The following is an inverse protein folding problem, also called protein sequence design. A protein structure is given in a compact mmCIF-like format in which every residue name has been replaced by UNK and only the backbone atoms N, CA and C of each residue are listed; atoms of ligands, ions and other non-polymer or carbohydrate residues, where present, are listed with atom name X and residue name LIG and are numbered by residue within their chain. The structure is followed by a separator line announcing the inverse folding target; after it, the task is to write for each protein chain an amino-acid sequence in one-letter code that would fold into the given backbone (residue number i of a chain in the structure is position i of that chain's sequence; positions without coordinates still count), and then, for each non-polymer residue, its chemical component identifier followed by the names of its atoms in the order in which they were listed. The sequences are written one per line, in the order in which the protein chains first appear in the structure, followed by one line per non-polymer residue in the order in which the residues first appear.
data_IF_848235618956
#
_entry.id   IF_848235618956
#
_cell.length_a   1.000
_cell.length_b   1.000
_cell.length_c   1.000
_cell.angle_alpha   90.00
_cell.angle_beta   90.00
_cell.angle_gamma   90.00
#
_symmetry.space_group_name_H-M   'P 1'
#
loop_
_entity.id
_entity.type
_entity.pdbx_description
1 polymer ?
#
# COMPACT_ATOMS: atom_id res chain seq x y z
N UNK A 1 -29.37 -16.94 117.66
CA UNK A 1 -29.10 -16.28 116.52
C UNK A 1 -28.09 -16.69 115.71
N UNK A 2 -27.09 -15.95 116.21
CA UNK A 2 -25.77 -16.01 115.09
C UNK A 2 -24.75 -17.15 114.51
N UNK A 3 -25.10 -18.62 115.10
CA UNK A 3 -25.10 -20.06 114.72
C UNK A 3 -25.78 -20.24 113.81
N UNK A 4 -27.29 -20.00 112.92
CA UNK A 4 -27.64 -20.60 112.26
C UNK A 4 -27.63 -19.53 110.57
N UNK A 5 -27.11 -17.88 111.29
CA UNK A 5 -26.64 -17.26 109.81
C UNK A 5 -25.16 -17.96 109.32
N UNK A 6 -24.19 -18.72 110.00
CA UNK A 6 -23.55 -18.84 109.86
C UNK A 6 -23.69 -20.16 108.66
N UNK A 7 -24.41 -21.23 109.15
CA UNK A 7 -24.42 -22.45 108.73
C UNK A 7 -25.17 -22.22 106.78
N UNK A 8 -26.06 -20.94 106.48
CA UNK A 8 -26.57 -20.61 105.70
C UNK A 8 -25.87 -19.58 104.20
N UNK A 9 -24.93 -18.84 104.75
CA UNK A 9 -23.74 -17.79 104.53
C UNK A 9 -23.49 -18.24 103.14
N UNK A 10 -22.91 -19.33 102.34
CA UNK A 10 -22.50 -19.83 101.36
C UNK A 10 -23.96 -19.65 100.41
N UNK A 11 -25.17 -19.96 101.00
CA UNK A 11 -26.19 -20.34 99.99
C UNK A 11 -26.76 -19.05 99.47
N UNK A 12 -26.67 -17.87 100.31
CA UNK A 12 -26.90 -16.38 99.87
C UNK A 12 -26.12 -15.99 99.05
N UNK A 13 -24.63 -16.38 99.41
CA UNK A 13 -23.45 -16.17 98.93
C UNK A 13 -24.11 -16.45 96.65
N UNK A 14 -24.60 -17.52 96.66
CA UNK A 14 -24.53 -18.19 95.26
C UNK A 14 -26.04 -17.69 94.94
N UNK A 15 -26.64 -17.41 96.02
CA UNK A 15 -28.30 -16.58 95.25
C UNK A 15 -27.72 -15.14 94.66
N UNK A 16 -27.28 -14.63 95.56
CA UNK A 16 -26.91 -13.33 95.32
C UNK A 16 -25.79 -13.07 94.22
N UNK A 17 -24.96 -14.28 93.63
CA UNK A 17 -24.11 -14.21 92.46
C UNK A 17 -24.85 -14.61 91.22
N UNK A 18 -26.05 -15.69 91.67
CA UNK A 18 -26.89 -15.63 90.66
C UNK A 18 -28.10 -14.28 90.25
N UNK A 19 -28.08 -13.66 91.15
CA UNK A 19 -28.88 -12.65 90.79
C UNK A 19 -28.05 -11.95 90.37
N UNK A 20 -26.84 -11.21 90.71
CA UNK A 20 -26.12 -10.40 89.64
C UNK A 20 -25.90 -10.67 88.53
N UNK A 21 -25.86 -12.29 88.14
CA UNK A 21 -25.06 -13.14 86.81
C UNK A 21 -26.35 -12.47 85.70
N UNK A 22 -27.93 -12.73 86.64
CA UNK A 22 -29.13 -12.53 85.71
C UNK A 22 -29.63 -11.16 85.39
N UNK A 23 -28.97 -9.84 85.96
CA UNK A 23 -28.92 -8.59 86.23
C UNK A 23 -28.09 -8.26 85.29
N UNK A 24 -26.75 -8.81 85.53
CA UNK A 24 -25.69 -8.59 83.75
C UNK A 24 -26.10 -9.15 82.65
N UNK A 25 -27.27 -10.66 82.67
CA UNK A 25 -27.35 -11.20 81.34
C UNK A 25 -28.41 -9.76 80.65
N UNK A 26 -29.44 -9.54 81.73
CA UNK A 26 -30.75 -8.47 81.47
C UNK A 26 -30.27 -7.47 81.16
N UNK A 27 -29.01 -6.88 81.18
CA UNK A 27 -28.67 -5.34 81.12
C UNK A 27 -27.41 -5.47 79.78
N UNK A 28 -27.10 -6.45 79.27
CA UNK A 28 -26.84 -6.31 77.93
C UNK A 28 -27.33 -5.45 76.81
N UNK A 29 -26.76 -4.71 76.39
CA UNK A 29 -27.07 -3.33 75.53
C UNK A 29 -27.69 -4.49 74.31
N UNK A 30 -29.24 -4.64 73.84
CA UNK A 30 -29.18 -4.94 72.20
C UNK A 30 -28.02 -4.96 71.35
N UNK A 31 -27.62 -6.03 70.65
CA UNK A 31 -26.50 -5.33 69.71
C UNK A 31 -27.37 -4.30 68.58
N UNK A 32 -27.42 -3.49 68.85
CA UNK A 32 -27.94 -2.19 67.48
C UNK A 32 -26.99 -2.85 66.33
N UNK A 33 -28.09 -3.37 65.69
CA UNK A 33 -27.56 -4.09 64.52
C UNK A 33 -27.94 -2.20 63.50
N UNK A 34 -26.45 -1.73 63.06
CA UNK A 34 -26.51 -0.38 62.78
C UNK A 34 -26.62 -0.87 61.12
N UNK A 35 -27.81 -1.15 60.59
CA UNK A 35 -28.12 -1.33 59.12
C UNK A 35 -27.64 0.18 58.36
N UNK A 36 -26.47 0.03 58.14
CA UNK A 36 -25.67 0.73 57.18
C UNK A 36 -26.92 1.08 55.96
N UNK A 37 -27.62 2.15 55.97
CA UNK A 37 -28.20 2.87 54.72
C UNK A 37 -27.13 2.33 53.41
N UNK A 38 -27.58 1.38 52.26
CA UNK A 38 -26.90 1.23 51.12
C UNK A 38 -27.16 2.14 50.50
N UNK A 39 -25.76 3.52 50.19
CA UNK A 39 -25.80 4.35 49.44
C UNK A 39 -25.08 3.82 48.12
N UNK A 40 -26.18 4.24 47.55
CA UNK A 40 -25.80 4.06 46.06
C UNK A 40 -24.69 4.66 45.25
N UNK A 41 -23.05 4.29 45.06
CA UNK A 41 -22.38 4.81 44.90
C UNK A 41 -23.02 5.45 43.03
N UNK A 42 -22.72 6.87 43.24
CA UNK A 42 -22.53 7.50 42.02
C UNK A 42 -21.77 7.04 40.69
N UNK A 43 -22.27 6.57 39.60
CA UNK A 43 -21.10 6.58 38.81
C UNK A 43 -21.21 7.38 37.13
N UNK A 44 -20.39 7.05 36.60
CA UNK A 44 -20.23 7.88 34.96
C UNK A 44 -20.99 6.56 34.19
N UNK A 45 -21.58 7.18 33.34
CA UNK A 45 -21.94 6.00 32.15
C UNK A 45 -21.91 6.66 30.53
N UNK A 46 -21.64 5.80 29.81
CA UNK A 46 -21.77 6.20 28.54
C UNK A 46 -23.28 5.76 27.70
N UNK A 47 -23.77 6.31 27.33
CA UNK A 47 -25.33 5.70 26.86
C UNK A 47 -24.59 4.93 25.26
N UNK A 48 -25.06 3.94 24.95
CA UNK A 48 -24.89 3.61 23.72
C UNK A 48 -25.68 3.95 22.64
N UNK A 49 -24.63 4.55 21.63
CA UNK A 49 -25.23 4.80 20.36
C UNK A 49 -24.73 4.12 19.41
N UNK A 50 -25.38 3.32 18.69
CA UNK A 50 -24.81 1.94 17.31
C UNK A 50 -24.65 3.80 16.44
N UNK A 51 -23.65 3.47 15.70
CA UNK A 51 -23.53 4.71 14.14
C UNK A 51 -22.79 3.79 12.95
N UNK A 52 -22.90 4.11 11.86
CA UNK A 52 -21.96 4.15 10.69
C UNK A 52 -20.73 3.80 11.12
N UNK A 53 -19.98 3.07 11.21
CA UNK A 53 -18.61 3.06 11.46
C UNK A 53 -17.44 2.90 9.55
N UNK A 54 -16.72 3.70 9.48
CA UNK A 54 -16.03 3.08 8.33
C UNK A 54 -14.25 2.88 9.35
N UNK A 55 -13.47 2.04 8.84
CA UNK A 55 -12.75 1.39 9.56
C UNK A 55 -11.53 2.13 8.70
N UNK A 56 -10.93 2.40 9.39
CA UNK A 56 -9.58 3.20 9.17
C UNK A 56 -8.28 2.52 9.16
N UNK A 57 -7.41 2.37 8.55
CA UNK A 57 -6.32 0.80 8.53
C UNK A 57 -5.26 1.65 8.59
N UNK A 58 -4.06 2.24 9.56
CA UNK A 58 -2.74 3.05 9.50
C UNK A 58 -1.92 1.95 8.70
N UNK A 59 -1.02 2.27 8.25
CA UNK A 59 0.43 1.90 7.37
C UNK A 59 1.19 3.11 7.20
N UNK A 60 2.41 2.84 6.91
CA UNK A 60 3.05 4.22 6.45
C UNK A 60 4.41 3.20 5.55
N UNK A 61 4.69 3.71 4.85
CA UNK A 61 5.93 3.32 3.73
C UNK A 61 6.57 4.31 2.79
N UNK A 62 7.64 4.42 2.17
CA UNK A 62 8.53 5.33 1.25
C UNK A 62 7.98 5.27 0.09
N UNK A 63 7.54 6.90 -0.33
CA UNK A 63 7.49 7.07 -1.72
C UNK A 63 8.30 6.65 -2.78
N UNK A 64 8.05 5.84 -3.52
CA UNK A 64 9.49 5.06 -4.59
C UNK A 64 8.29 5.48 -6.51
N UNK A 65 9.56 5.53 -7.41
CA UNK A 65 8.96 5.63 -8.85
C UNK A 65 8.34 4.57 -9.13
N UNK A 66 6.94 4.05 -10.02
CA UNK A 66 6.37 3.21 -10.37
C UNK A 66 7.52 2.66 -11.55
N UNK A 67 8.22 3.35 -12.34
CA UNK A 67 9.12 3.34 -13.35
C UNK A 67 10.38 3.71 -13.20
N UNK A 68 11.73 3.44 -12.85
CA UNK A 68 13.02 3.50 -12.58
C UNK A 68 13.62 2.52 -13.03
N UNK A 69 14.59 3.44 -14.59
CA UNK A 69 15.41 2.13 -15.22
C UNK A 69 17.14 3.07 -14.94
N UNK A 70 18.33 1.75 -15.38
CA UNK A 70 19.65 2.08 -15.84
C UNK A 70 19.35 2.56 -17.28
N UNK A 71 19.10 3.96 -17.56
CA UNK A 71 19.41 4.13 -19.00
C UNK A 71 20.92 3.87 -19.58
N UNK A 72 21.10 3.36 -20.59
CA UNK A 72 22.17 2.64 -21.52
C UNK A 72 22.14 2.71 -22.82
N UNK A 73 23.32 2.68 -23.55
CA UNK A 73 23.28 2.83 -24.89
C UNK A 73 22.80 1.63 -25.58
N UNK A 74 22.84 1.46 -26.81
CA UNK A 74 22.68 0.11 -27.95
C UNK A 74 23.66 -0.26 -28.54
N UNK A 75 24.35 0.90 -28.94
CA UNK A 75 25.93 1.14 -29.28
C UNK A 75 27.10 1.50 -28.37
N UNK A 76 28.44 1.34 -28.89
CA UNK A 76 29.33 1.89 -28.26
C UNK A 76 29.71 3.10 -29.20
N UNK A 77 30.30 4.12 -28.63
CA UNK A 77 30.78 5.26 -28.95
C UNK A 77 31.24 6.56 -28.17
N UNK A 78 32.30 7.60 -28.51
CA UNK A 78 32.49 8.56 -27.82
C UNK A 78 31.51 9.48 -27.21
N UNK A 79 31.35 10.19 -26.51
CA UNK A 79 30.19 10.88 -26.12
C UNK A 79 30.76 12.18 -26.56
N UNK A 80 30.15 13.03 -27.46
CA UNK A 80 30.39 14.41 -27.89
C UNK A 80 29.65 15.24 -27.44
N UNK A 81 28.54 15.26 -27.11
CA UNK A 81 27.91 16.01 -26.29
C UNK A 81 26.13 15.55 -25.00
N UNK A 82 26.60 16.24 -23.64
CA UNK A 82 25.56 16.04 -23.20
C UNK A 82 24.71 17.36 -23.18
N UNK A 83 23.33 16.67 -23.06
CA UNK A 83 22.34 17.70 -22.88
C UNK A 83 21.88 18.35 -21.45
N UNK A 84 21.99 19.84 -21.16
CA UNK A 84 21.36 19.93 -19.97
C UNK A 84 20.04 19.40 -19.18
N UNK A 85 19.89 19.04 -19.87
CA UNK A 85 18.81 17.76 -19.37
C UNK A 85 18.95 16.76 -18.75
N UNK A 86 20.46 16.29 -18.52
CA UNK A 86 20.78 14.75 -18.08
C UNK A 86 21.93 15.55 -17.29
N UNK A 87 21.25 16.42 -15.97
CA UNK A 87 22.04 16.78 -14.67
C UNK A 87 21.04 15.92 -13.47
N UNK A 88 21.38 15.38 -12.58
CA UNK A 88 21.12 15.30 -11.49
C UNK A 88 19.78 16.35 -10.75
N UNK A 89 18.67 15.37 -10.97
CA UNK A 89 17.57 16.07 -10.41
C UNK A 89 16.72 16.96 -11.46
N UNK A 90 17.45 17.34 -12.41
CA UNK A 90 16.61 17.79 -13.95
C UNK A 90 15.79 16.84 -14.59
N UNK A 91 14.81 17.85 -15.06
CA UNK A 91 13.60 17.37 -15.40
C UNK A 91 13.83 17.10 -16.99
N UNK A 92 12.93 15.72 -17.86
CA UNK A 92 13.00 15.71 -19.13
C UNK A 92 11.80 15.24 -19.80
N UNK A 93 11.46 15.09 -21.10
CA UNK A 93 10.52 14.52 -21.50
C UNK A 93 10.41 13.73 -22.82
N UNK A 94 9.27 12.95 -22.52
CA UNK A 94 9.31 11.84 -23.53
C UNK A 94 10.40 11.93 -24.95
N UNK A 95 11.32 11.08 -25.41
CA UNK A 95 12.12 11.62 -26.51
C UNK A 95 12.89 12.35 -26.78
N UNK A 96 12.86 13.71 -25.18
CA UNK A 96 13.99 14.17 -25.21
C UNK A 96 15.73 14.02 -25.48
N UNK A 97 16.37 14.28 -26.16
CA UNK A 97 17.76 13.92 -26.77
C UNK A 97 18.68 14.07 -25.00
N UNK A 98 19.18 13.26 -24.67
CA UNK A 98 20.17 13.34 -23.78
C UNK A 98 21.62 13.26 -24.12
N UNK A 99 22.10 12.50 -24.49
CA UNK A 99 23.47 12.25 -25.00
C UNK A 99 23.08 12.45 -26.37
N UNK A 100 24.75 12.83 -27.08
CA UNK A 100 25.22 12.32 -28.24
C UNK A 100 25.90 12.18 -28.49
N UNK A 101 26.06 10.66 -29.36
CA UNK A 101 27.43 10.09 -29.39
C UNK A 101 27.86 10.76 -30.62
N UNK A 102 29.43 10.19 -30.74
CA UNK A 102 30.42 10.35 -32.07
C UNK A 102 29.59 10.02 -33.20
N UNK A 103 29.00 10.10 -34.57
CA UNK A 103 28.27 10.08 -35.88
C UNK A 103 29.16 9.75 -36.67
N UNK A 104 30.50 10.01 -36.95
CA UNK A 104 30.97 10.51 -38.06
C UNK A 104 31.25 8.67 -38.80
N UNK A 105 31.49 7.52 -38.00
CA UNK A 105 31.42 6.36 -38.08
C UNK A 105 30.18 5.66 -38.91
N UNK A 106 29.62 5.76 -38.68
CA UNK A 106 27.94 5.39 -38.08
C UNK A 106 27.50 6.12 -39.71
N UNK A 107 27.46 7.52 -40.31
CA UNK A 107 27.16 8.54 -41.06
C UNK A 107 27.96 7.29 -42.42
N UNK A 108 29.53 7.33 -42.23
CA UNK A 108 30.15 6.32 -43.01
C UNK A 108 29.77 5.36 -43.42
N UNK A 109 29.24 4.13 -42.35
CA UNK A 109 28.81 2.83 -42.58
C UNK A 109 27.55 3.10 -43.52
N UNK A 110 26.71 4.13 -42.92
CA UNK A 110 25.31 4.44 -43.78
C UNK A 110 25.68 4.54 -45.44
N UNK A 111 26.24 5.40 -45.57
CA UNK A 111 27.07 5.59 -46.97
C UNK A 111 27.29 4.51 -47.48
N UNK A 112 27.95 3.67 -46.93
CA UNK A 112 28.41 2.30 -47.84
C UNK A 112 27.37 1.29 -48.18
N UNK A 113 26.50 0.97 -47.16
CA UNK A 113 25.67 0.39 -46.80
C UNK A 113 24.30 0.74 -47.91
N UNK A 114 24.53 2.49 -48.15
CA UNK A 114 23.19 2.86 -49.61
C UNK A 114 23.98 2.56 -50.73
N UNK A 115 25.27 2.81 -51.03
CA UNK A 115 25.70 2.49 -52.24
C UNK A 115 25.57 0.93 -52.44
N UNK A 116 25.72 -0.44 -51.81
CA UNK A 116 25.34 -1.57 -51.74
C UNK A 116 23.92 -1.80 -52.41
N UNK A 117 23.23 -1.22 -51.67
CA UNK A 117 21.46 -1.28 -51.78
C UNK A 117 21.91 -0.75 -53.30
N UNK A 118 22.31 -0.27 -53.27
CA UNK A 118 21.66 1.02 -54.58
C UNK A 118 22.28 0.01 -56.39
N UNK A 119 23.29 -0.91 -55.72
CA UNK A 119 24.16 -1.88 -56.69
C UNK A 119 23.24 -2.81 -56.44
N UNK A 120 22.92 -3.60 -55.64
CA UNK A 120 21.97 -4.75 -56.13
C UNK A 120 20.53 -4.79 -56.19
N UNK A 121 20.07 -3.29 -56.06
CA UNK A 121 18.96 -2.59 -56.84
C UNK A 121 19.24 -2.69 -58.45
N UNK A 122 20.19 -2.31 -58.96
CA UNK A 122 20.61 -2.29 -59.99
C UNK A 122 20.37 -3.72 -60.35
N UNK A 123 21.35 -4.82 -60.21
CA UNK A 123 21.44 -5.82 -60.73
C UNK A 123 19.97 -6.81 -60.43
N UNK A 124 19.47 -6.54 -59.54
CA UNK A 124 18.10 -7.17 -59.69
C UNK A 124 17.15 -6.73 -60.62
N UNK A 125 16.71 -5.36 -61.60
CA UNK A 125 16.07 -4.67 -61.87
C UNK A 125 16.41 -5.20 -63.67
N UNK A 126 18.70 -5.72 -63.32
CA UNK A 126 18.64 -6.11 -64.74
C UNK A 126 18.67 -7.62 -64.75
N UNK A 127 18.61 -8.38 -63.99
CA UNK A 127 17.90 -9.99 -63.65
C UNK A 127 16.55 -10.43 -64.39
N UNK A 128 15.54 -9.13 -63.94
CA UNK A 128 14.31 -9.17 -63.73
C UNK A 128 14.09 -8.74 -65.67
N UNK A 129 14.65 -7.93 -65.65
CA UNK A 129 14.00 -7.49 -67.63
C UNK A 129 14.73 -8.65 -68.48
N UNK A 130 15.74 -9.06 -68.16
CA UNK A 130 16.50 -10.68 -68.79
C UNK A 130 15.27 -11.77 -68.83
N UNK A 131 15.05 -11.52 -67.50
CA UNK A 131 14.74 -13.07 -67.45
C UNK A 131 13.27 -13.14 -67.86
N UNK A 132 12.04 -11.48 -68.14
CA UNK A 132 11.02 -11.28 -68.82
C UNK A 132 11.10 -11.28 -70.22
N UNK A 133 12.37 -10.76 -71.07
CA UNK A 133 12.66 -11.11 -72.30
C UNK A 133 13.36 -12.75 -72.55
N UNK A 134 13.60 -13.59 -71.79
CA UNK A 134 13.93 -14.63 -72.46
C UNK A 134 12.46 -15.81 -72.12
N UNK A 135 11.40 -14.83 -71.39
CA UNK A 135 9.86 -15.47 -71.23
C UNK A 135 9.10 -15.14 -72.15
N UNK A 136 9.02 -13.75 -72.85
CA UNK A 136 9.21 -13.38 -74.26
C UNK A 136 9.40 -14.06 -75.47
N UNK A 137 10.76 -14.30 -75.47
CA UNK A 137 11.70 -14.58 -76.66
C UNK A 137 11.12 -16.48 -76.80
N UNK A 138 10.62 -17.26 -75.39
CA UNK A 138 10.72 -18.39 -75.64
C UNK A 138 8.86 -18.37 -76.11
N UNK A 139 8.20 -17.75 -75.67
CA UNK A 139 6.49 -17.94 -76.00
C UNK A 139 6.54 -17.60 -77.86
N UNK A 140 7.79 -16.91 -77.90
CA UNK A 140 7.87 -16.77 -80.03
C UNK A 140 8.17 -17.72 -81.00
N UNK A 141 9.09 -18.57 -79.71
CA UNK A 141 9.76 -19.73 -80.67
C UNK A 141 9.07 -21.36 -80.73
N UNK A 142 8.82 -21.68 -78.91
CA UNK A 142 8.51 -22.74 -78.79
C UNK A 142 6.63 -23.38 -78.46
N UNK A 143 6.48 -22.39 -77.66
CA UNK A 143 4.66 -22.07 -77.38
C UNK A 143 4.93 -23.35 -76.09
N UNK A 144 5.82 -24.17 -76.12
CA UNK A 144 5.68 -25.66 -74.87
C UNK A 144 6.22 -24.72 -73.43
N UNK A 145 5.95 -25.62 -72.30
CA UNK A 145 6.65 -25.30 -70.64
C UNK A 145 8.21 -25.33 -70.94
N UNK A 146 8.79 -23.67 -70.57
CA UNK A 146 10.02 -23.26 -70.52
C UNK A 146 10.79 -24.08 -69.08
N UNK A 147 11.78 -24.30 -68.90
CA UNK A 147 12.57 -24.97 -68.11
C UNK A 147 12.98 -23.74 -67.09
N UNK A 148 12.78 -23.80 -65.74
CA UNK A 148 13.11 -22.54 -64.92
C UNK A 148 14.27 -21.93 -64.95
N UNK A 149 15.72 -22.76 -65.50
CA UNK A 149 16.73 -22.57 -66.38
C UNK A 149 16.50 -21.29 -67.48
N UNK A 150 15.77 -21.48 -68.27
CA UNK A 150 15.58 -21.00 -69.71
C UNK A 150 15.02 -19.49 -69.51
N UNK A 151 14.35 -19.84 -68.42
CA UNK A 151 13.27 -18.14 -68.05
C UNK A 151 14.54 -17.81 -66.82
N UNK A 152 15.59 -18.03 -66.89
CA UNK A 152 16.59 -17.09 -65.76
C UNK A 152 16.16 -17.00 -64.35
N UNK A 153 15.14 -18.07 -63.82
CA UNK A 153 14.91 -17.77 -62.25
C UNK A 153 15.34 -17.99 -61.37
N UNK A 154 16.18 -18.80 -61.15
CA UNK A 154 17.29 -19.16 -60.58
C UNK A 154 17.84 -17.82 -60.07
N UNK A 155 18.43 -17.50 -61.26
CA UNK A 155 19.44 -15.79 -61.64
C UNK A 155 18.26 -14.69 -60.36
N UNK A 156 17.20 -14.67 -61.23
CA UNK A 156 16.06 -13.55 -60.88
C UNK A 156 16.09 -13.70 -58.98
N UNK A 157 15.91 -15.12 -58.19
CA UNK A 157 16.12 -15.44 -57.26
C UNK A 157 17.27 -15.00 -56.69
N UNK A 158 18.16 -15.34 -56.80
CA UNK A 158 19.47 -15.17 -56.55
C UNK A 158 19.44 -13.87 -56.70
N UNK A 159 19.34 -12.69 -57.09
CA UNK A 159 19.35 -11.21 -56.98
C UNK A 159 18.05 -10.78 -56.09
N UNK A 160 17.24 -11.03 -56.37
CA UNK A 160 16.38 -10.88 -55.53
C UNK A 160 16.52 -10.82 -53.81
N UNK A 161 17.02 -11.86 -53.79
CA UNK A 161 18.07 -12.74 -52.67
C UNK A 161 19.25 -11.32 -52.02
N UNK A 162 19.94 -11.41 -52.88
CA UNK A 162 21.14 -9.79 -52.78
C UNK A 162 20.22 -8.80 -52.06
N UNK A 163 19.41 -8.28 -53.39
CA UNK A 163 18.75 -7.52 -52.74
C UNK A 163 18.11 -7.20 -51.19
N UNK A 164 17.30 -8.09 -50.60
CA UNK A 164 16.80 -8.21 -49.22
C UNK A 164 17.96 -8.14 -48.55
N UNK A 165 19.18 -9.03 -48.92
CA UNK A 165 20.27 -8.66 -48.11
C UNK A 165 21.60 -7.49 -47.69
N UNK A 166 21.20 -6.46 -49.09
CA UNK A 166 21.39 -4.97 -48.77
C UNK A 166 20.75 -4.22 -48.10
N UNK A 167 19.18 -4.60 -48.30
CA UNK A 167 18.02 -3.85 -47.64
C UNK A 167 18.62 -3.96 -46.05
N UNK A 168 18.40 -5.13 -45.78
CA UNK A 168 18.62 -4.85 -44.41
C UNK A 168 19.76 -4.73 -43.71
N UNK A 169 21.11 -4.83 -44.37
CA UNK A 169 22.30 -3.89 -44.11
C UNK A 169 22.17 -2.64 -43.91
N UNK A 170 21.48 -1.59 -44.94
CA UNK A 170 21.09 -0.41 -45.15
C UNK A 170 20.47 -0.34 -43.78
N UNK A 171 18.91 -0.85 -43.49
CA UNK A 171 18.23 -1.01 -42.38
C UNK A 171 19.12 -0.75 -40.69
N UNK A 172 20.14 -1.69 -41.24
CA UNK A 172 20.85 -1.83 -39.89
C UNK A 172 21.38 -0.61 -39.36
N UNK A 173 22.22 -0.12 -41.02
CA UNK A 173 23.32 1.16 -40.69
C UNK A 173 22.47 2.20 -40.30
N UNK A 174 20.93 2.54 -40.42
CA UNK A 174 20.52 3.74 -40.55
C UNK A 174 19.48 3.35 -38.83
N UNK A 175 19.45 2.57 -38.15
CA UNK A 175 18.89 2.37 -37.22
C UNK A 175 20.58 2.62 -36.22
N UNK A 176 21.80 2.16 -36.67
CA UNK A 176 22.77 2.77 -35.56
C UNK A 176 23.03 4.17 -36.12
N UNK A 177 22.53 4.63 -36.78
CA UNK A 177 22.83 6.40 -36.75
C UNK A 177 22.22 6.71 -36.04
N UNK A 178 20.42 6.47 -36.03
CA UNK A 178 19.63 7.24 -34.63
C UNK A 178 20.01 7.17 -33.35
N UNK A 179 20.63 5.44 -32.95
CA UNK A 179 20.67 5.19 -32.11
C UNK A 179 22.16 6.09 -31.25
N UNK A 180 22.70 7.15 -32.17
CA UNK A 180 24.07 7.80 -31.72
C UNK A 180 23.21 8.90 -30.77
N UNK A 181 21.91 8.83 -30.62
CA UNK A 181 21.65 10.46 -30.21
C UNK A 181 20.54 9.82 -29.20
N UNK A 182 20.90 9.12 -28.11
CA UNK A 182 20.42 8.43 -27.00
C UNK A 182 19.27 9.76 -26.18
N UNK A 183 17.93 9.24 -26.31
CA UNK A 183 16.62 9.87 -25.88
C UNK A 183 15.86 9.10 -24.83
N UNK A 184 15.21 10.08 -23.91
CA UNK A 184 14.56 9.63 -23.36
C UNK A 184 13.34 8.80 -23.46
N UNK A 185 12.95 7.43 -22.94
CA UNK A 185 11.88 6.72 -23.34
C UNK A 185 10.69 6.78 -22.95
N UNK A 186 10.71 7.67 -21.47
CA UNK A 186 9.41 8.81 -20.92
C UNK A 186 9.55 9.55 -20.55
N UNK A 187 8.50 10.08 -20.29
CA UNK A 187 8.62 11.82 -19.01
C UNK A 187 8.96 11.32 -17.82
N UNK A 188 10.39 12.11 -17.20
CA UNK A 188 11.04 12.06 -15.79
C UNK A 188 12.00 13.10 -15.38
N UNK A 189 12.84 12.16 -14.57
CA UNK A 189 13.90 13.16 -13.73
C UNK A 189 14.91 12.36 -14.16
N UNK A 190 16.16 13.09 -13.75
CA UNK A 190 17.23 12.29 -13.47
C UNK A 190 17.69 12.13 -12.21
N UNK A 191 17.64 10.73 -11.81
CA UNK A 191 18.34 10.55 -10.58
C UNK A 191 19.81 10.59 -10.04
N UNK A 192 20.82 9.66 -10.70
CA UNK A 192 22.06 10.02 -11.22
C UNK A 192 22.62 9.98 -12.68
N UNK A 193 23.81 10.91 -12.93
CA UNK A 193 24.16 11.46 -13.77
C UNK A 193 25.47 10.23 -13.75
N UNK A 194 25.79 9.39 -15.11
CA UNK A 194 26.93 8.52 -14.85
C UNK A 194 28.09 8.84 -15.35
N UNK A 195 27.89 9.40 -16.45
CA UNK A 195 29.12 9.26 -17.45
C UNK A 195 29.09 11.50 -17.96
N UNK A 196 30.12 11.59 -18.61
CA UNK A 196 30.27 12.90 -19.41
C UNK A 196 30.69 12.91 -20.70
N UNK A 197 31.08 14.37 -21.11
CA UNK A 197 31.26 14.46 -22.44
C UNK A 197 32.81 13.95 -22.39
N UNK A 198 33.17 13.40 -23.61
CA UNK A 198 34.68 12.82 -23.76
C UNK A 198 35.11 11.18 -23.17
N UNK A 199 33.74 10.49 -22.54
CA UNK A 199 34.07 8.95 -22.37
C UNK A 199 33.89 8.37 -23.65
N UNK A 200 33.97 7.05 -23.81
CA UNK A 200 33.78 5.88 -24.29
C UNK A 200 32.69 5.03 -23.87
N UNK A 201 31.74 5.51 -23.93
CA UNK A 201 30.63 4.11 -23.70
C UNK A 201 30.40 2.86 -24.81
N UNK A 202 29.15 1.93 -23.77
CA UNK A 202 28.99 0.50 -24.51
C UNK A 202 27.82 0.66 -23.73
N UNK A 203 27.26 -0.99 -24.85
CA UNK A 203 25.96 -1.34 -24.23
C UNK A 203 25.92 -1.55 -22.48
N UNK A 204 27.07 -2.49 -21.97
CA UNK A 204 27.02 -2.32 -20.57
C UNK A 204 27.27 -1.34 -19.89
N UNK A 205 27.40 -0.20 -20.20
CA UNK A 205 27.75 0.98 -19.32
C UNK A 205 26.27 1.27 -19.00
N UNK A 206 26.10 1.93 -17.73
CA UNK A 206 24.70 2.73 -17.07
C UNK A 206 25.51 4.03 -17.41
N UNK A 207 24.62 4.78 -18.31
CA UNK A 207 24.83 6.77 -18.54
C UNK A 207 24.15 7.31 -17.20
N UNK A 208 23.01 6.81 -16.91
CA UNK A 208 21.93 7.83 -16.30
C UNK A 208 20.87 6.24 -15.53
N UNK A 209 20.84 6.95 -14.22
CA UNK A 209 19.84 6.70 -13.30
C UNK A 209 18.60 7.23 -13.32
N UNK A 210 17.14 7.10 -13.81
CA UNK A 210 16.11 7.83 -14.17
C UNK A 210 14.73 6.98 -14.18
N UNK A 211 14.19 8.14 -13.65
CA UNK A 211 13.12 7.32 -13.09
C UNK A 211 11.24 8.06 -13.72
N UNK A 212 10.24 7.84 -14.08
CA UNK A 212 8.81 8.51 -14.30
C UNK A 212 8.56 9.16 -13.63
N UNK A 213 7.90 10.16 -13.52
CA UNK A 213 7.06 10.87 -12.50
C UNK A 213 5.37 11.31 -13.45
N UNK A 214 4.85 9.94 -13.90
CA UNK A 214 3.55 10.17 -14.06
C UNK A 214 2.99 9.64 -12.73
N UNK A 215 3.11 8.55 -12.40
CA UNK A 215 3.01 8.10 -10.62
C UNK A 215 3.97 7.56 -9.81
N UNK A 216 4.11 7.75 -8.46
CA UNK A 216 4.45 7.40 -7.71
C UNK A 216 3.73 5.99 -7.00
N UNK A 217 4.31 4.76 -6.40
CA UNK A 217 3.71 4.17 -5.73
C UNK A 217 3.97 3.93 -4.02
N UNK A 218 3.94 3.84 -3.46
CA UNK A 218 3.56 3.20 -1.90
C UNK A 218 3.30 1.46 -1.35
N UNK A 219 4.19 1.30 -1.38
CA UNK A 219 4.69 0.12 -0.58
C UNK A 219 3.98 0.04 1.41
N UNK A 220 2.69 0.00 1.35
CA UNK A 220 2.09 -0.01 2.88
C UNK A 220 2.30 -1.44 3.38
N UNK A 221 2.58 -1.54 4.25
CA UNK A 221 2.48 -3.16 4.91
C UNK A 221 1.33 -2.77 6.01
N UNK A 222 0.42 -4.17 6.29
CA UNK A 222 -0.72 -4.31 6.83
C UNK A 222 -0.89 -5.60 7.20
N UNK A 223 -1.09 -5.60 8.72
CA UNK A 223 -0.92 -7.28 9.41
C UNK A 223 -2.31 -7.79 8.90
N UNK A 224 -2.44 -9.10 8.55
CA UNK A 224 -3.11 -9.90 8.39
C UNK A 224 -4.35 -9.62 9.12
N UNK A 225 -4.69 -9.70 10.56
CA UNK A 225 -5.69 -9.13 10.80
C UNK A 225 -6.46 -7.98 10.26
N UNK A 226 -5.78 -7.00 9.44
CA UNK A 226 -6.71 -5.61 9.08
C UNK A 226 -6.77 -6.22 7.56
N UNK A 227 -6.25 -6.90 7.32
CA UNK A 227 -6.64 -7.39 5.32
C UNK A 227 -8.14 -7.89 5.48
N UNK A 228 -8.70 -8.18 6.12
CA UNK A 228 -10.04 -8.49 6.29
C UNK A 228 -11.20 -7.31 6.01
N UNK A 229 -10.33 -6.24 6.58
CA UNK A 229 -11.46 -4.86 6.59
C UNK A 229 -11.02 -4.22 5.44
N UNK A 230 -9.87 -4.82 4.34
CA UNK A 230 -9.83 -3.97 3.34
C UNK A 230 -10.96 -3.95 2.13
N UNK A 231 -11.27 -4.94 2.13
CA UNK A 231 -12.14 -5.99 1.15
C UNK A 231 -11.40 -6.20 -0.54
N UNK A 232 -9.99 -6.18 -0.23
CA UNK A 232 -9.94 -6.03 -1.55
C UNK A 232 -9.07 -7.77 -1.87
N UNK A 233 -9.05 -8.18 -3.48
CA UNK A 233 -8.31 -9.16 -3.63
C UNK A 233 -6.97 -9.31 -3.08
N UNK A 234 -6.47 -10.56 -2.68
CA UNK A 234 -4.97 -10.63 -1.91
C UNK A 234 -4.01 -11.56 -2.74
N UNK A 235 -4.51 -11.63 -3.70
CA UNK A 235 -4.12 -12.87 -4.95
C UNK A 235 -2.75 -11.56 -5.74
N UNK A 236 -2.83 -10.08 -5.62
CA UNK A 236 -2.05 -9.72 -6.63
C UNK A 236 -2.81 -8.70 -7.56
N UNK A 237 -4.13 -9.71 -8.00
CA UNK A 237 -4.62 -8.73 -9.09
C UNK A 237 -4.92 -7.30 -9.05
N UNK A 238 -4.89 -6.81 -10.11
CA UNK A 238 -5.30 -5.23 -10.02
C UNK A 238 -6.89 -5.21 -10.09
N UNK A 239 -7.08 -4.30 -8.96
CA UNK A 239 -8.24 -3.49 -8.27
C UNK A 239 -9.04 -3.00 -9.66
N UNK A 240 -10.28 -3.06 -9.67
CA UNK A 240 -10.96 -2.20 -11.17
C UNK A 240 -11.00 -0.85 -10.14
N UNK A 241 -10.75 -0.11 -11.34
CA UNK A 241 -10.55 1.61 -10.54
C UNK A 241 -11.78 2.21 -9.91
N UNK A 242 -12.64 1.37 -9.95
CA UNK A 242 -14.15 2.21 -9.28
C UNK A 242 -14.20 1.48 -7.53
N UNK A 243 -13.29 0.71 -7.61
CA UNK A 243 -13.27 -0.35 -6.38
C UNK A 243 -12.06 -0.08 -5.72
N UNK A 244 -10.98 0.85 -6.26
CA UNK A 244 -9.92 1.09 -5.50
C UNK A 244 -9.96 2.01 -3.97
N UNK A 245 -9.81 1.33 -2.93
CA UNK A 245 -9.80 1.85 -1.66
C UNK A 245 -9.36 2.80 -2.13
N UNK A 246 -9.74 4.43 -0.97
CA UNK A 246 -9.06 5.60 -1.15
C UNK A 246 -7.77 5.09 0.42
N UNK A 247 -6.82 6.31 -0.17
CA UNK A 247 -5.74 6.24 0.83
C UNK A 247 -5.44 8.07 0.93
N UNK A 248 -5.37 8.18 2.26
CA UNK A 248 -4.54 9.75 2.38
C UNK A 248 -3.51 9.62 3.29
N UNK A 249 -2.13 10.27 2.42
CA UNK A 249 -1.03 10.34 2.35
C UNK A 249 -0.59 11.55 3.13
N UNK A 250 0.27 11.24 4.34
CA UNK A 250 0.60 12.41 4.96
C UNK A 250 1.86 12.33 5.67
N UNK A 251 2.54 13.82 5.98
CA UNK A 251 3.78 13.48 6.60
C UNK A 251 3.97 14.79 7.19
N UNK A 252 4.88 14.93 8.37
CA UNK A 252 5.42 16.27 8.86
C UNK A 252 6.44 16.59 7.97
N UNK A 253 6.27 17.92 7.10
CA UNK A 253 7.72 18.69 6.73
C UNK A 253 7.62 20.23 7.21
N UNK A 254 9.26 20.26 7.91
CA UNK A 254 9.04 21.19 8.68
C UNK A 254 8.10 22.17 9.87
N UNK A 255 7.74 21.33 10.33
CA UNK A 255 6.00 21.53 11.26
C UNK A 255 4.67 21.98 10.69
N UNK A 256 4.53 21.37 9.21
CA UNK A 256 3.44 21.87 8.63
C UNK A 256 2.99 20.35 8.03
N UNK A 257 2.01 19.92 7.95
CA UNK A 257 1.59 18.38 7.78
C UNK A 257 0.88 18.88 6.69
N UNK A 258 1.51 18.10 5.79
CA UNK A 258 1.00 17.81 4.08
C UNK A 258 0.33 16.52 3.94
N UNK A 259 -0.87 16.55 3.44
CA UNK A 259 -1.09 15.37 2.58
C UNK A 259 -2.02 14.85 1.48
N UNK A 260 -1.75 14.06 0.26
CA UNK A 260 -1.89 13.53 -0.60
C UNK A 260 -2.80 12.61 -0.67
N UNK A 261 -3.43 12.93 -1.82
CA UNK A 261 -4.65 11.64 -2.21
C UNK A 261 -3.86 10.31 -3.24
N UNK A 262 -4.75 9.54 -2.40
CA UNK A 262 -4.16 8.19 -3.64
C UNK A 262 -5.04 7.27 -3.40
N UNK A 263 -4.48 5.92 -3.97
CA UNK A 263 -5.64 4.69 -4.20
C UNK A 263 -5.11 3.35 -4.36
N UNK A 264 -5.51 2.54 -3.21
CA UNK A 264 -4.85 1.24 -3.35
C UNK A 264 -5.14 0.25 -4.58
N UNK A 265 -3.98 0.01 -5.68
CA UNK A 265 -4.64 -0.29 -6.92
C UNK A 265 -4.02 -2.04 -6.84
N UNK A 266 -3.22 -2.87 -5.77
CA UNK A 266 -3.26 -3.97 -6.11
C UNK A 266 -2.85 -4.31 -4.52
N UNK A 267 -2.90 -5.75 -4.25
CA UNK A 267 -1.73 -6.35 -3.12
C UNK A 267 -0.43 -6.87 -3.32
N UNK A 268 0.55 -7.31 -2.93
CA UNK A 268 1.91 -7.51 -3.30
C UNK A 268 1.66 -9.23 -3.50
N UNK A 269 0.22 -9.85 -3.20
CA UNK A 269 0.65 -11.42 -3.54
C UNK A 269 1.34 -12.45 -2.73
N UNK A 270 2.23 -11.60 -1.66
CA UNK A 270 3.32 -12.93 -0.62
C UNK A 270 3.22 -11.46 0.51
N UNK A 271 2.99 -12.56 1.72
CA UNK A 271 3.40 -12.35 2.81
C UNK A 271 4.65 -12.13 3.31
N UNK A 272 5.49 -11.48 3.92
CA UNK A 272 6.47 -10.85 4.68
C UNK A 272 6.52 -12.30 5.71
N UNK A 273 7.28 -13.45 5.52
CA UNK A 273 7.37 -14.58 6.86
C UNK A 273 8.25 -14.18 7.66
N UNK A 274 8.46 -13.03 8.20
CA UNK A 274 8.88 -12.17 9.30
C UNK A 274 7.83 -11.34 9.94
N UNK A 275 7.60 -10.27 8.93
CA UNK A 275 6.33 -9.91 9.80
C UNK A 275 4.81 -10.40 9.63
N UNK A 276 4.58 -11.02 8.95
CA UNK A 276 3.69 -12.24 8.64
C UNK A 276 2.84 -10.44 8.54
N UNK A 277 3.15 -9.72 7.58
CA UNK A 277 2.53 -8.64 6.74
C UNK A 277 2.36 -8.77 5.36
N UNK A 278 1.09 -7.99 4.69
CA UNK A 278 0.76 -8.17 3.46
C UNK A 278 0.99 -6.89 2.84
N UNK A 279 2.06 -6.18 1.71
CA UNK A 279 2.01 -4.98 1.39
C UNK A 279 1.00 -4.98 0.33
N UNK A 280 0.33 -3.73 0.62
CA UNK A 280 -0.95 -3.61 -0.39
C UNK A 280 -0.04 -1.93 -0.94
N UNK A 281 -0.22 -2.12 -2.57
CA UNK A 281 0.19 0.23 -3.14
C UNK A 281 -0.94 0.30 -3.38
N UNK A 282 -0.22 1.41 -2.80
CA UNK A 282 -0.74 2.92 -2.98
C UNK A 282 -0.07 3.81 -4.31
N UNK A 283 -1.08 4.33 -5.06
CA UNK A 283 -1.16 5.05 -6.07
C UNK A 283 -1.54 6.07 -6.06
N UNK A 284 -0.13 7.38 -6.53
CA UNK A 284 -0.57 8.18 -6.74
C UNK A 284 0.01 9.47 -8.33
N UNK A 285 -0.85 9.60 -8.74
CA UNK A 285 -1.12 10.71 -10.14
C UNK A 285 -0.25 11.86 -9.91
N UNK A 286 0.06 12.39 -10.98
CA UNK A 286 0.75 13.40 -11.03
C UNK A 286 1.24 14.15 -9.71
N UNK A 287 2.42 13.48 -8.99
CA UNK A 287 2.88 14.01 -7.69
C UNK A 287 3.89 15.31 -7.61
N UNK A 288 3.64 15.61 -8.84
CA UNK A 288 4.40 16.49 -8.74
C UNK A 288 3.94 17.82 -9.13
N UNK A 289 2.51 17.63 -9.31
CA UNK A 289 1.82 18.83 -9.61
C UNK A 289 1.83 19.78 -8.74
N UNK A 290 2.16 20.96 -8.76
CA UNK A 290 1.75 22.21 -7.63
C UNK A 290 0.25 22.68 -7.39
N UNK A 291 -0.04 22.48 -6.39
CA UNK A 291 -1.65 23.13 -6.32
C UNK A 291 -0.92 24.25 -5.56
N UNK A 292 -2.23 24.94 -4.87
CA UNK A 292 -1.75 26.24 -3.93
C UNK A 292 -1.22 25.80 -2.59
N UNK A 293 -2.05 24.56 -2.26
CA UNK A 293 -1.83 23.81 -1.08
C UNK A 293 -1.12 23.13 -0.38
N UNK A 294 -0.53 22.55 -1.40
CA UNK A 294 0.45 21.61 -1.33
C UNK A 294 1.49 21.48 -2.15
N UNK A 295 2.69 20.67 -1.30
CA UNK A 295 4.33 20.75 -2.11
C UNK A 295 3.76 19.20 -2.98
N UNK A 296 4.49 19.44 -3.96
CA UNK A 296 5.12 17.86 -4.77
C UNK A 296 5.16 16.57 -3.49
N UNK A 297 5.02 15.42 -3.96
CA UNK A 297 5.11 14.53 -3.42
C UNK A 297 6.62 13.76 -4.14
N UNK A 298 7.52 14.45 -3.43
CA UNK A 298 8.74 13.85 -3.76
C UNK A 298 9.05 12.19 -3.66
N UNK A 299 9.63 11.62 -4.61
CA UNK A 299 10.21 10.39 -4.29
C UNK A 299 11.50 10.17 -3.27
N UNK A 300 11.31 9.44 -2.51
CA UNK A 300 12.15 9.58 -1.26
C UNK A 300 11.45 9.43 0.11
N UNK A 301 10.17 10.71 0.02
CA UNK A 301 9.89 10.48 1.10
C UNK A 301 9.11 9.81 2.10
N UNK A 302 9.34 9.93 2.56
CA UNK A 302 8.30 8.77 4.51
C UNK A 302 6.90 8.97 4.35
N UNK A 303 6.08 8.61 4.12
CA UNK A 303 4.84 9.05 4.32
C UNK A 303 4.10 7.86 5.56
N UNK A 304 3.02 8.07 6.43
CA UNK A 304 1.74 7.60 7.01
C UNK A 304 0.96 7.75 6.17
N UNK A 305 0.42 6.76 6.14
CA UNK A 305 -0.96 6.47 5.23
C UNK A 305 -2.13 6.08 5.98
N UNK A 306 -3.83 6.67 5.94
CA UNK A 306 -4.84 6.20 6.17
C UNK A 306 -5.69 5.71 5.05
N UNK A 307 -5.62 4.31 5.41
CA UNK A 307 -6.50 3.59 4.24
C UNK A 307 -7.79 3.70 4.64
N UNK A 308 -9.23 3.84 3.90
CA UNK A 308 -10.32 3.51 3.75
C UNK A 308 -10.88 2.44 3.44
N UNK A 309 -11.14 1.47 4.74
CA UNK A 309 -11.57 0.46 4.76
C UNK A 309 -12.91 0.13 4.59
N UNK A 310 -13.56 -1.09 4.86
CA UNK A 310 -15.09 -1.49 5.27
C UNK A 310 -16.26 -0.51 5.66
N UNK A 311 -16.98 -0.27 5.45
CA UNK A 311 -17.84 0.28 6.05
C UNK A 311 -19.00 -0.63 6.42
N UNK A 312 -19.20 0.05 8.44
CA UNK A 312 -20.29 -1.14 8.65
C UNK A 312 -21.14 -0.16 9.47
N UNK A 313 -22.40 -0.85 9.58
CA UNK A 313 -23.69 -0.15 10.31
C UNK A 313 -24.05 -0.91 11.70
N UNK A 314 -23.97 -0.27 12.68
CA UNK A 314 -24.67 -0.70 13.93
C UNK A 314 -23.58 -0.56 14.96
N UNK A 315 -22.30 -0.08 14.62
CA UNK A 315 -20.93 -0.27 15.61
C UNK A 315 -21.42 0.60 16.44
N UNK A 316 -20.95 0.15 17.98
CA UNK A 316 -20.99 1.28 19.12
C UNK A 316 -19.85 1.20 19.60
N UNK A 317 -18.87 2.07 19.14
CA UNK A 317 -17.97 2.86 19.88
C UNK A 317 -17.95 2.97 21.20
N UNK A 318 -16.93 2.36 22.41
CA UNK A 318 -17.07 2.34 24.01
C UNK A 318 -15.41 2.07 24.10
N UNK A 319 -15.12 2.82 25.24
CA UNK A 319 -13.77 3.13 25.63
C UNK A 319 -13.27 1.50 25.85
N UNK A 320 -11.94 1.58 25.59
CA UNK A 320 -11.36 -0.41 25.51
C UNK A 320 -11.27 -0.32 26.84
N UNK A 321 -11.07 0.28 28.26
CA UNK A 321 -10.72 -0.02 29.34
C UNK A 321 -12.24 -0.40 29.98
N UNK A 322 -13.24 0.03 29.44
CA UNK A 322 -14.43 -0.73 29.91
C UNK A 322 -14.69 -2.64 29.10
N UNK A 323 -14.12 -3.11 28.95
CA UNK A 323 -14.39 -4.41 28.32
C UNK A 323 -13.12 -4.97 28.94
N UNK A 324 -13.68 -6.05 29.82
CA UNK A 324 -12.79 -7.01 30.23
C UNK A 324 -13.37 -8.25 29.68
N UNK A 325 -12.33 -9.24 28.79
CA UNK A 325 -12.62 -10.44 28.83
C UNK A 325 -14.00 -10.92 27.90
N UNK A 326 -13.78 -10.11 26.86
CA UNK A 326 -15.31 -9.80 25.61
C UNK A 326 -16.85 -9.50 26.39
N UNK A 327 -16.52 -9.35 28.09
CA UNK A 327 -17.70 -8.19 28.80
C UNK A 327 -17.68 -7.00 29.07
N UNK A 328 -18.95 -6.40 28.74
CA UNK A 328 -19.06 -4.85 29.88
C UNK A 328 -20.39 -4.76 30.46
N UNK A 329 -19.61 -4.32 31.49
CA UNK A 329 -20.59 -4.20 32.84
C UNK A 329 -21.45 -2.42 32.06
N UNK A 330 -22.92 -2.89 32.27
CA UNK A 330 -24.33 -2.03 31.24
C UNK A 330 -24.98 -1.91 32.84
N UNK A 331 -25.40 -0.16 32.72
CA UNK A 331 -26.62 -0.16 33.73
C UNK A 331 -27.89 -0.03 33.36
N UNK A 332 -28.79 -0.74 33.26
CA UNK A 332 -29.85 -0.64 33.14
C UNK A 332 -30.86 0.70 33.61
N UNK A 333 -31.90 0.76 33.13
CA UNK A 333 -32.71 1.95 33.11
C UNK A 333 -33.65 1.82 34.57
N UNK A 334 -33.04 0.94 35.13
CA UNK A 334 -33.43 0.83 36.79
C UNK A 334 -33.05 0.96 37.59
N UNK A 335 -31.21 1.48 36.93
CA UNK A 335 -30.36 1.55 37.74
C UNK A 335 -29.60 -0.03 38.46
N UNK A 336 -29.38 -0.89 37.52
CA UNK A 336 -28.64 -1.77 38.40
C UNK A 336 -27.96 -2.38 37.12
N UNK A 337 -26.95 -2.46 37.86
CA UNK A 337 -25.55 -3.29 36.94
C UNK A 337 -26.07 -4.75 36.57
N UNK A 338 -25.19 -4.78 35.24
CA UNK A 338 -25.47 -6.42 34.48
C UNK A 338 -24.18 -6.30 33.54
N UNK A 339 -24.10 -7.67 33.52
CA UNK A 339 -22.86 -7.81 32.56
C UNK A 339 -23.66 -8.09 31.57
N UNK A 340 -22.84 -8.15 30.29
CA UNK A 340 -23.31 -8.28 29.11
C UNK A 340 -21.92 -8.74 28.27
N UNK A 341 -22.14 -10.06 27.71
CA UNK A 341 -20.65 -10.99 26.36
C UNK A 341 -21.32 -9.92 25.24
N UNK A 342 -20.25 -9.54 24.88
CA UNK A 342 -19.65 -8.66 23.91
C UNK A 342 -19.15 -9.14 22.27
N UNK A 343 -19.56 -9.09 21.23
CA UNK A 343 -18.62 -9.50 20.44
C UNK A 343 -17.84 -7.88 20.09
N UNK A 344 -16.67 -7.93 19.78
CA UNK A 344 -15.72 -6.86 19.36
C UNK A 344 -15.80 -7.47 17.80
N UNK A 345 -15.79 -5.75 17.07
CA UNK A 345 -15.17 -5.94 15.71
C UNK A 345 -13.54 -6.12 15.54
N UNK A 346 -13.31 -4.79 16.27
CA UNK A 346 -11.82 -4.01 16.15
C UNK A 346 -11.05 -3.60 17.73
N UNK A 347 -10.32 -3.43 17.95
CA UNK A 347 -9.72 -2.31 19.16
C UNK A 347 -9.38 -1.43 18.34
N UNK A 348 -9.27 -0.21 18.99
CA UNK A 348 -8.47 0.95 18.43
C UNK A 348 -7.35 1.27 19.60
N UNK A 349 -6.68 1.92 19.77
CA UNK A 349 -5.85 3.01 20.49
C UNK A 349 -7.01 3.12 21.84
N UNK A 350 -7.73 3.88 21.81
CA UNK A 350 -8.55 4.19 23.43
C UNK A 350 -9.69 3.99 22.90
N UNK A 351 -10.27 3.28 22.25
CA UNK A 351 -11.75 2.40 21.95
C UNK A 351 -11.94 1.30 21.46
N UNK A 352 -12.64 0.31 21.76
CA UNK A 352 -13.43 -0.72 21.42
C UNK A 352 -14.27 -0.78 20.20
N UNK A 353 -14.49 -1.30 18.94
CA UNK A 353 -15.40 -1.27 18.32
C UNK A 353 -16.46 -2.64 18.28
N UNK A 354 -17.69 -2.63 19.04
CA UNK A 354 -18.53 -3.51 19.31
C UNK A 354 -19.41 -3.59 18.05
N UNK A 355 -20.01 -4.94 18.03
CA UNK A 355 -21.12 -5.02 16.69
C UNK A 355 -21.70 -5.84 17.26
N UNK A 356 -21.89 -6.66 18.59
CA UNK A 356 -23.10 -7.09 19.13
C UNK A 356 -23.16 -7.46 20.61
N UNK A 357 -24.20 -7.62 21.37
CA UNK A 357 -24.21 -7.91 22.72
C UNK A 357 -24.36 -6.17 23.15
N UNK A 358 -24.59 -5.31 22.58
CA UNK A 358 -25.36 -4.11 23.60
C UNK A 358 -26.45 -3.43 22.21
N UNK A 359 -27.29 -2.90 23.49
CA UNK A 359 -28.51 -2.62 23.41
C UNK A 359 -29.39 -1.37 23.29
N UNK A 360 -29.56 -0.11 22.52
CA UNK A 360 -29.53 0.89 22.41
C UNK A 360 -30.41 1.58 23.59
N UNK A 361 -30.53 1.19 24.58
CA UNK A 361 -30.85 1.44 26.34
C UNK A 361 -29.70 1.56 27.26
N UNK A 362 -28.69 0.27 26.39
CA UNK A 362 -27.75 0.07 27.44
C UNK A 362 -26.99 1.73 27.81
N UNK A 363 -26.62 1.86 29.41
CA UNK A 363 -25.65 2.71 29.64
C UNK A 363 -24.04 2.01 30.49
N UNK A 364 -23.24 1.95 29.36
CA UNK A 364 -21.56 0.93 29.60
C UNK A 364 -21.02 2.01 30.56
N UNK A 365 -20.69 1.17 32.31
CA UNK A 365 -20.26 1.78 33.09
C UNK A 365 -18.78 2.31 33.12
N UNK A 366 -18.26 3.96 32.91
CA UNK A 366 -16.95 3.71 33.11
C UNK A 366 -15.90 4.45 34.09
N UNK A 367 -17.28 4.42 35.44
CA UNK A 367 -16.42 4.50 36.49
C UNK A 367 -15.75 3.01 36.87
N UNK A 368 -14.67 3.28 37.59
CA UNK A 368 -14.19 1.82 37.93
C UNK A 368 -14.00 1.26 39.49
N UNK A 369 -14.95 0.72 39.72
CA UNK A 369 -15.62 -0.16 41.05
C UNK A 369 -14.64 -0.96 41.28
N UNK A 370 -14.19 -0.78 42.81
CA UNK A 370 -13.56 -1.68 43.32
C UNK A 370 -14.25 -3.18 43.15
N UNK A 371 -15.29 -3.28 43.41
CA UNK A 371 -16.21 -4.90 43.68
C UNK A 371 -17.16 -4.37 42.59
N UNK A 372 -17.72 -5.62 41.65
CA UNK A 372 -18.58 -5.53 40.99
C UNK A 372 -19.32 -6.81 41.28
N UNK A 373 -20.70 -6.32 41.04
CA UNK A 373 -22.04 -7.80 41.29
C UNK A 373 -22.95 -7.42 40.16
N UNK A 374 -23.59 -8.31 39.80
CA UNK A 374 -24.53 -8.28 39.05
C UNK A 374 -25.75 -7.97 39.98
N UNK A 375 -26.66 -7.22 38.96
CA UNK A 375 -27.99 -6.56 40.57
C UNK A 375 -27.96 -5.52 41.54
N UNK A 376 -25.95 -5.05 41.55
CA UNK A 376 -25.84 -3.83 42.50
C UNK A 376 -26.64 -2.56 42.22
N UNK A 377 -27.20 -1.89 42.56
CA UNK A 377 -27.79 -0.53 42.62
C UNK A 377 -27.15 0.39 42.31
N UNK A 378 -26.65 1.33 41.74
CA UNK A 378 -26.05 2.52 40.91
C UNK A 378 -27.02 3.56 40.74
N UNK A 379 -26.42 4.70 41.30
CA UNK A 379 -26.80 6.20 40.77
C UNK A 379 -26.21 6.76 39.58
N UNK A 380 -26.45 6.99 38.62
CA UNK A 380 -26.46 7.72 37.56
C UNK A 380 -26.21 8.96 37.63
N UNK A 381 -24.85 9.44 37.34
CA UNK A 381 -24.36 11.06 37.15
C UNK A 381 -25.33 11.91 36.13
#
# INVERSE_FOLDING_TARGET
MKKLLKKYLPLWIIIGSLLIATMMISARPGAVSNIQKYVPPAVETQVVIPQQYQVKIESQGTVTPRTEIQLMTEISGKIQKVSSQLQTGSKFEKDDPLIYLEKRDFELSLIAAESSLSQARVNYEREKAESELAGKEWKKINGGKASDLTLRKPQLLQAKAILAAAEAVYEQAERNLDRTIIRAPFKGRVRKKMVDVGMVVSPSIAIAQIYATDYVEISLPIAEQDLVFLGIPLDGSVIKKNSQPYVELFTDFGGQQLSWSGTIIRSSAEIDSKTRMLSVIAQVSDPYRKTLNTLPLKVGIFVKAAIKGKTFNDIIKIPRFTVRDNKVWVVNQEGLLDQKQVKILRYEDDSALVIEGLNVSDSVLLTRLAVLVKGMKLKKN
#
